data_IF_767823819087
#
_entry.id   IF_767823819087
#
_cell.length_a   1.000
_cell.length_b   1.000
_cell.length_c   1.000
_cell.angle_alpha   90.00
_cell.angle_beta   90.00
_cell.angle_gamma   90.00
#
_symmetry.space_group_name_H-M   'P 1'
#
loop_
_entity.id
_entity.type
_entity.pdbx_description
1 polymer ?
#
# COMPACT_ATOMS: atom_id res chain seq x y z
N UNK A 1 -10.38 6.76 11.31
CA UNK A 1 -11.52 7.63 10.97
C UNK A 1 -11.97 7.35 9.93
N UNK A 2 -13.85 7.76 9.42
CA UNK A 2 -14.12 7.60 8.24
C UNK A 2 -13.91 9.19 7.99
N UNK A 3 -13.59 9.81 6.21
CA UNK A 3 -13.69 10.97 6.09
C UNK A 3 -14.60 10.73 4.83
N UNK A 4 -15.39 11.39 4.93
CA UNK A 4 -16.66 11.89 3.49
C UNK A 4 -15.81 12.58 2.47
N UNK A 5 -16.22 11.74 1.41
CA UNK A 5 -15.71 12.92 -0.07
C UNK A 5 -16.77 13.05 -0.63
N UNK A 6 -16.54 14.04 -1.44
CA UNK A 6 -17.76 14.59 -2.46
C UNK A 6 -17.04 14.49 -3.66
N UNK A 7 -17.05 13.82 -5.31
CA UNK A 7 -16.45 13.46 -5.94
C UNK A 7 -17.19 13.67 -7.13
N UNK A 8 -17.07 14.10 -8.64
CA UNK A 8 -18.05 13.86 -9.78
C UNK A 8 -17.50 12.75 -10.57
N UNK A 9 -17.71 12.00 -11.31
CA UNK A 9 -17.20 10.94 -11.84
C UNK A 9 -18.05 10.34 -13.14
N UNK A 10 -17.66 10.12 -13.94
CA UNK A 10 -17.87 9.76 -15.50
C UNK A 10 -19.04 8.91 -15.29
N UNK A 11 -20.03 8.64 -15.74
CA UNK A 11 -20.79 8.01 -16.51
C UNK A 11 -20.97 6.49 -16.45
N UNK A 12 -20.52 6.25 -17.30
CA UNK A 12 -19.69 5.43 -17.97
C UNK A 12 -18.63 4.79 -17.04
N UNK A 13 -17.89 5.36 -16.35
CA UNK A 13 -16.88 4.58 -14.97
C UNK A 13 -18.19 3.60 -13.94
N UNK A 14 -18.48 4.83 -13.38
CA UNK A 14 -19.95 4.87 -12.89
C UNK A 14 -20.75 3.14 -12.58
N UNK A 15 -21.31 3.23 -14.24
CA UNK A 15 -21.90 1.70 -14.74
C UNK A 15 -20.93 0.97 -14.76
N UNK A 16 -20.09 0.99 -14.95
CA UNK A 16 -19.05 -0.02 -14.73
C UNK A 16 -18.66 -0.58 -13.16
N UNK A 17 -18.22 0.22 -12.45
CA UNK A 17 -18.20 0.04 -11.10
C UNK A 17 -19.68 -0.67 -10.48
N UNK A 18 -20.68 -0.17 -10.63
CA UNK A 18 -22.03 -0.76 -10.70
C UNK A 18 -22.24 -2.35 -10.74
N UNK A 19 -21.57 -2.49 -12.18
CA UNK A 19 -21.53 -3.78 -12.77
C UNK A 19 -20.85 -4.62 -11.97
N UNK A 20 -19.42 -4.37 -11.60
CA UNK A 20 -18.62 -5.42 -10.69
C UNK A 20 -18.73 -5.19 -9.33
N UNK A 21 -19.31 -4.14 -8.90
CA UNK A 21 -19.79 -4.62 -7.74
C UNK A 21 -20.61 -5.32 -6.82
N UNK A 22 -21.86 -6.02 -8.11
CA UNK A 22 -22.33 -6.98 -8.64
C UNK A 22 -22.40 -8.33 -8.52
N UNK A 23 -21.11 -8.41 -8.67
CA UNK A 23 -19.76 -9.18 -8.93
C UNK A 23 -19.32 -9.85 -7.85
N UNK A 24 -18.42 -9.02 -7.06
CA UNK A 24 -17.66 -9.43 -5.86
C UNK A 24 -18.47 -8.77 -4.26
N UNK A 25 -19.94 -8.56 -4.45
CA UNK A 25 -20.86 -8.52 -3.59
C UNK A 25 -20.34 -7.61 -2.70
N UNK A 26 -19.92 -6.56 -3.19
CA UNK A 26 -19.38 -5.08 -2.12
C UNK A 26 -20.10 -4.05 -2.62
N UNK A 27 -20.52 -2.68 -1.14
CA UNK A 27 -20.68 -2.02 -1.57
C UNK A 27 -19.99 -0.68 -2.82
N UNK A 28 -20.73 -0.26 -2.96
CA UNK A 28 -20.34 1.06 -4.23
C UNK A 28 -19.41 1.96 -3.60
N UNK A 29 -18.77 2.35 -2.55
CA UNK A 29 -18.03 2.62 -1.31
C UNK A 29 -16.90 2.05 -1.10
N UNK A 30 -16.93 0.98 -1.02
CA UNK A 30 -15.68 -0.09 -0.97
C UNK A 30 -14.78 -0.74 -2.27
N UNK A 31 -15.78 -0.82 -3.17
CA UNK A 31 -15.30 -0.90 -4.56
C UNK A 31 -14.63 0.90 -4.94
N UNK A 32 -14.95 1.54 -4.66
CA UNK A 32 -14.07 2.58 -4.53
C UNK A 32 -13.04 2.96 -4.11
N UNK A 33 -12.93 2.84 -2.63
CA UNK A 33 -11.80 2.62 -1.73
C UNK A 33 -10.38 1.75 -2.23
N UNK A 34 -11.17 0.59 -2.45
CA UNK A 34 -10.34 -0.42 -3.08
C UNK A 34 -9.33 0.35 -4.60
N UNK A 35 -10.10 0.36 -4.97
CA UNK A 35 -9.19 1.11 -6.59
C UNK A 35 -8.93 2.03 -6.10
N UNK A 36 -9.15 2.99 -5.24
CA UNK A 36 -8.12 4.44 -5.06
C UNK A 36 -6.68 3.87 -4.35
N UNK A 37 -6.94 2.73 -3.00
CA UNK A 37 -6.32 1.83 -2.57
C UNK A 37 -5.21 1.54 -3.84
N UNK A 38 -5.46 0.58 -4.40
CA UNK A 38 -4.29 -0.16 -5.13
C UNK A 38 -4.26 1.00 -6.44
N UNK A 39 -4.77 2.18 -6.99
CA UNK A 39 -4.08 3.20 -7.72
C UNK A 39 -2.86 4.03 -7.09
N UNK A 40 -3.31 4.28 -6.20
CA UNK A 40 -2.27 4.97 -4.69
C UNK A 40 -0.77 4.11 -4.41
N UNK A 41 -1.00 2.69 -4.07
CA UNK A 41 -0.05 1.72 -4.60
C UNK A 41 0.84 1.29 -5.67
N UNK A 42 -0.06 1.54 -6.85
CA UNK A 42 0.84 1.55 -8.20
C UNK A 42 1.81 2.73 -8.25
N UNK A 43 1.18 3.88 -7.99
CA UNK A 43 1.83 5.00 -8.62
C UNK A 43 2.54 6.02 -7.28
N UNK A 44 2.53 5.40 -6.22
CA UNK A 44 3.39 5.82 -5.18
C UNK A 44 3.17 4.57 -3.94
N UNK A 45 4.26 3.74 -4.36
CA UNK A 45 4.47 2.50 -3.75
C UNK A 45 5.16 2.91 -2.34
N UNK A 46 4.22 2.39 -1.42
CA UNK A 46 5.02 3.11 -0.09
C UNK A 46 6.44 2.91 -0.06
N UNK A 47 6.85 3.83 0.02
CA UNK A 47 8.89 3.74 0.61
C UNK A 47 8.58 3.32 1.98
N UNK A 48 8.26 2.36 2.45
CA UNK A 48 8.47 1.85 3.72
C UNK A 48 9.62 0.32 3.26
N UNK A 49 9.83 0.46 2.15
CA UNK A 49 10.74 -0.57 1.48
C UNK A 49 12.52 -0.21 2.39
N UNK A 50 12.30 -1.02 3.42
CA UNK A 50 13.77 -1.00 4.29
C UNK A 50 14.37 -1.49 3.24
N UNK A 51 15.32 -0.63 2.49
CA UNK A 51 16.73 -0.60 1.45
C UNK A 51 17.80 -0.87 2.79
N UNK A 52 17.86 -2.52 3.35
CA UNK A 52 18.97 -2.68 3.19
C UNK A 52 19.60 -2.70 2.47
N UNK A 53 20.66 -1.92 1.82
CA UNK A 53 21.93 -2.35 1.23
C UNK A 53 22.15 -3.78 1.68
N UNK A 54 22.85 -4.72 0.69
CA UNK A 54 23.12 -6.18 1.00
C UNK A 54 24.31 -5.91 1.78
N UNK A 55 24.66 -5.04 2.32
CA UNK A 55 25.82 -4.81 3.16
C UNK A 55 26.04 -6.01 4.27
N UNK A 56 26.92 -7.08 3.94
CA UNK A 56 27.85 -8.26 4.08
C UNK A 56 28.39 -7.56 5.10
N UNK A 57 27.89 -7.99 6.53
CA UNK A 57 29.28 -7.53 7.44
C UNK A 57 29.89 -9.15 7.57
N UNK A 58 31.08 -8.74 7.01
CA UNK A 58 31.72 -9.60 7.10
C UNK A 58 33.13 -9.77 8.36
N UNK A 59 32.47 -9.12 9.53
CA UNK A 59 33.53 -9.15 10.73
C UNK A 59 33.02 -10.52 11.96
N UNK A 60 34.21 -10.91 12.31
CA UNK A 60 33.64 -11.84 13.61
C UNK A 60 33.39 -10.76 14.76
N UNK A 61 32.58 -11.09 15.34
CA UNK A 61 31.96 -10.26 16.82
C UNK A 61 33.00 -11.19 17.93
N UNK A 62 34.06 -10.57 18.41
CA UNK A 62 34.54 -11.12 19.66
C UNK A 62 34.04 -10.43 20.44
N UNK A 63 33.77 -11.46 21.41
CA UNK A 63 33.69 -10.57 23.12
C UNK A 63 34.57 -9.84 23.50
N UNK A 64 35.70 -10.25 23.34
CA UNK A 64 37.17 -9.61 24.07
C UNK A 64 37.06 -7.85 23.78
N UNK A 65 36.85 -7.87 22.53
CA UNK A 65 37.02 -6.61 21.26
C UNK A 65 35.57 -5.50 21.78
N UNK A 66 34.71 -5.86 22.31
CA UNK A 66 33.56 -5.24 22.25
C UNK A 66 33.56 -4.44 23.94
N UNK A 67 34.21 -6.00 24.70
CA UNK A 67 33.89 -5.38 26.49
C UNK A 67 35.78 -5.12 26.93
N UNK A 68 36.42 -5.67 26.11
CA UNK A 68 38.15 -5.29 27.05
C UNK A 68 38.15 -3.34 27.11
N UNK A 69 38.66 -3.22 28.32
CA UNK A 69 38.77 -2.37 28.81
C UNK A 69 40.63 -1.85 28.79
#
# INVERSE_FOLDING_TARGET
MKSHISATIDQDVLSRVDRYRRMVKRSRSQVIELAVERFLHEEQPESSEIVTSGGVFSGEFSRADTYER
#
